data_IF_436842030024
#
_entry.id   IF_436842030024
#
_cell.length_a   1.000
_cell.length_b   1.000
_cell.length_c   1.000
_cell.angle_alpha   90.00
_cell.angle_beta   90.00
_cell.angle_gamma   90.00
#
_symmetry.space_group_name_H-M   'P 1'
#
loop_
_entity.id
_entity.type
_entity.pdbx_description
1 polymer ?
#
# COMPACT_ATOMS: atom_id res chain seq x y z
N UNK A 1 0.81 5.80 1.19
CA UNK A 1 0.36 4.86 1.73
C UNK A 1 -0.63 3.84 0.52
N UNK A 2 -1.49 4.60 0.06
CA UNK A 2 -2.12 3.40 -1.20
C UNK A 2 -1.21 2.62 -1.93
N UNK A 3 -0.12 3.58 -2.52
CA UNK A 3 0.78 2.44 -3.26
C UNK A 3 1.08 1.21 -2.22
N UNK A 4 1.62 1.23 -1.09
CA UNK A 4 1.83 0.09 -0.23
C UNK A 4 0.79 -0.97 0.30
N UNK A 5 -0.49 -0.03 0.16
CA UNK A 5 -1.80 -1.05 0.78
C UNK A 5 -2.30 -1.66 -1.07
N UNK A 6 -1.96 -1.33 -2.11
CA UNK A 6 -2.02 -1.68 -3.27
C UNK A 6 -1.56 -2.97 -3.20
N UNK A 7 -0.12 -2.78 -3.30
CA UNK A 7 1.19 -3.73 -3.07
C UNK A 7 1.28 -5.09 -1.94
N UNK A 8 0.38 -5.18 -0.64
CA UNK A 8 -0.21 -5.67 0.44
C UNK A 8 -1.03 -6.31 0.06
N UNK A 9 -1.99 -5.53 -0.66
CA UNK A 9 -3.98 -6.09 -0.46
C UNK A 9 -3.91 -7.24 -1.87
N UNK A 10 -3.55 -6.69 -3.12
CA UNK A 10 -3.49 -6.90 -4.53
C UNK A 10 -2.51 -7.65 -4.74
N UNK A 11 -1.13 -7.61 -4.13
CA UNK A 11 -0.05 -8.69 -4.76
C UNK A 11 0.29 -8.03 -6.32
N UNK A 12 -0.25 -7.23 -6.83
CA UNK A 12 0.22 -6.37 -7.98
C UNK A 12 1.65 -5.90 -7.91
N UNK A 13 2.16 -6.02 -9.11
CA UNK A 13 3.62 -5.61 -9.11
C UNK A 13 4.21 -4.25 -9.48
N UNK A 14 5.20 -3.72 -8.43
CA UNK A 14 5.52 -2.65 -8.86
C UNK A 14 5.39 -1.73 -10.15
N UNK A 15 5.40 -1.99 -10.98
CA UNK A 15 5.08 -1.54 -12.55
C UNK A 15 3.53 -1.51 -12.77
N UNK A 16 3.20 -2.58 -12.15
CA UNK A 16 0.87 -2.11 -12.17
C UNK A 16 0.51 -1.32 -11.45
N UNK A 17 1.74 -1.12 -10.62
CA UNK A 17 1.13 -0.49 -9.06
C UNK A 17 1.80 1.40 -9.60
N UNK A 18 2.82 1.53 -10.27
CA UNK A 18 3.22 2.82 -11.37
C UNK A 18 2.47 2.31 -12.13
N UNK A 19 1.65 2.08 -13.08
CA UNK A 19 0.81 2.42 -14.23
C UNK A 19 -0.43 2.80 -13.58
N UNK A 20 -0.55 2.36 -12.60
CA UNK A 20 -2.10 2.55 -11.66
C UNK A 20 -2.17 3.64 -11.05
N UNK A 21 -1.11 4.73 -10.55
CA UNK A 21 -0.82 5.77 -10.23
C UNK A 21 -0.47 6.96 -10.80
N UNK A 22 -0.17 6.49 -12.16
CA UNK A 22 0.59 7.38 -13.00
C UNK A 22 1.92 8.01 -13.08
N UNK A 23 3.10 6.64 -12.53
CA UNK A 23 4.27 6.49 -12.10
C UNK A 23 4.87 6.04 -13.09
N UNK A 24 5.28 6.27 -13.68
CA UNK A 24 6.39 5.71 -14.93
C UNK A 24 7.89 4.94 -14.29
N UNK A 25 8.35 5.54 -13.17
CA UNK A 25 9.55 5.14 -12.72
C UNK A 25 9.34 3.79 -11.48
N UNK A 26 9.26 2.65 -11.99
CA UNK A 26 9.60 1.70 -11.16
C UNK A 26 10.60 1.83 -9.68
N UNK A 27 12.00 2.44 -10.03
CA UNK A 27 12.34 2.86 -8.67
C UNK A 27 11.67 3.69 -7.62
N UNK A 28 10.77 4.62 -8.30
CA UNK A 28 10.11 5.56 -7.38
C UNK A 28 9.07 4.80 -7.02
N UNK A 29 8.39 4.26 -7.25
CA UNK A 29 7.36 3.06 -6.70
C UNK A 29 8.02 2.42 -5.60
N UNK A 30 9.49 1.38 -6.12
CA UNK A 30 10.02 0.48 -5.24
C UNK A 30 10.19 1.56 -3.66
N UNK A 31 10.81 3.06 -3.70
CA UNK A 31 11.19 3.74 -2.81
C UNK A 31 10.00 4.03 -1.81
N UNK A 32 8.80 4.18 -2.61
CA UNK A 32 7.54 4.53 -2.02
C UNK A 32 6.96 3.26 -1.13
N UNK A 33 7.42 2.36 -1.09
CA UNK A 33 7.00 0.97 -0.94
C UNK A 33 8.26 0.71 0.59
N UNK A 34 8.98 0.81 0.19
CA UNK A 34 10.19 0.62 1.66
C UNK A 34 10.16 1.57 2.13
N UNK A 35 10.15 3.14 1.98
CA UNK A 35 9.41 4.07 2.71
C UNK A 35 8.60 3.74 3.54
N UNK A 36 7.40 3.20 3.61
CA UNK A 36 6.38 2.98 3.57
C UNK A 36 6.53 1.95 4.99
N UNK A 37 6.92 0.62 4.42
CA UNK A 37 7.64 -0.57 5.34
C UNK A 37 8.42 -0.31 6.73
N UNK A 38 9.34 1.04 6.35
CA UNK A 38 10.54 1.43 7.34
C UNK A 38 9.11 2.12 8.45
N UNK A 39 8.14 3.06 8.18
CA UNK A 39 7.15 3.29 8.83
C UNK A 39 6.53 2.70 9.37
N UNK A 40 5.96 1.42 8.74
CA UNK A 40 5.12 0.86 9.43
C UNK A 40 5.70 0.07 10.64
N UNK A 41 7.26 -0.11 10.46
CA UNK A 41 8.00 -0.91 11.86
C UNK A 41 8.26 0.21 12.48
N UNK A 42 8.69 1.07 12.49
CA UNK A 42 8.95 2.67 13.59
C UNK A 42 7.24 3.04 13.96
N UNK A 43 6.51 3.63 13.41
CA UNK A 43 5.29 4.43 14.06
C UNK A 43 4.40 3.18 14.11
N UNK A 44 4.09 3.16 15.15
CA UNK A 44 3.00 2.51 15.98
C UNK A 44 1.64 2.77 15.53
N UNK A 45 1.16 4.87 15.39
CA UNK A 45 0.27 5.30 15.09
C UNK A 45 -0.15 5.11 13.38
N UNK A 46 0.93 4.74 12.57
CA UNK A 46 1.19 4.59 11.07
C UNK A 46 0.35 3.09 11.17
N UNK A 47 1.03 2.19 11.95
CA UNK A 47 0.63 0.89 12.23
C UNK A 47 -1.00 0.76 12.39
N UNK A 48 -1.33 1.11 13.37
CA UNK A 48 -2.66 0.95 13.51
C UNK A 48 -3.83 1.63 12.80
N UNK A 49 -3.60 3.00 11.76
CA UNK A 49 -4.14 3.16 10.86
C UNK A 49 -4.12 2.42 9.69
N UNK A 50 -3.43 1.61 9.42
CA UNK A 50 -2.76 0.54 8.16
C UNK A 50 -3.89 -0.18 8.64
N UNK A 51 -3.81 -1.08 9.78
CA UNK A 51 -4.87 -1.88 10.24
C UNK A 51 -6.36 -1.86 10.18
N UNK A 52 -6.34 -0.19 10.50
CA UNK A 52 -8.19 0.22 10.31
C UNK A 52 -8.76 0.05 9.06
N UNK A 53 -7.75 0.85 8.01
CA UNK A 53 -7.44 0.78 6.59
C UNK A 53 -8.17 -0.33 6.00
N UNK A 54 -7.15 -1.64 6.13
CA UNK A 54 -7.27 -2.92 5.84
C UNK A 54 -8.28 -3.48 6.20
N UNK A 55 -9.13 -3.15 7.18
CA UNK A 55 -10.14 -3.76 7.87
C UNK A 55 -11.36 -3.29 7.19
N UNK A 56 -11.29 -1.67 6.67
CA UNK A 56 -12.46 -1.36 6.20
C UNK A 56 -12.56 -1.95 4.74
N UNK A 57 -11.76 -1.49 3.80
CA UNK A 57 -11.11 -2.25 2.85
C UNK A 57 -11.94 -3.97 2.81
N UNK A 58 -11.24 -4.81 3.29
CA UNK A 58 -11.72 -5.82 3.75
C UNK A 58 -13.10 -6.32 3.36
N UNK A 59 -13.65 -5.93 4.70
CA UNK A 59 -15.28 -5.84 4.85
C UNK A 59 -16.38 -5.07 3.81
N UNK A 60 -15.26 -3.96 3.05
CA UNK A 60 -16.41 -3.59 1.98
C UNK A 60 -15.88 -4.62 0.49
N UNK A 61 -15.29 -5.79 0.45
CA UNK A 61 -15.44 -6.31 -0.19
C UNK A 61 -16.24 -7.76 -0.22
N UNK A 62 -16.43 -7.87 1.03
CA UNK A 62 -17.01 -9.37 1.29
C UNK A 62 -18.78 -8.79 1.29
N UNK A 63 -19.03 -7.52 0.88
CA UNK A 63 -20.78 -6.98 1.05
C UNK A 63 -20.92 -7.09 -0.74
N UNK A 64 -20.15 -7.56 -1.99
CA UNK A 64 -20.87 -7.69 -2.72
C UNK A 64 -20.59 -8.94 -3.71
#
# INVERSE_FOLDING_TARGET
MAIYLTRKLRGDTLQEIGVGFGIDRYSTVSRVVERMEELVKKDEKIRTRIGHLTSIIIKSQELT
#
